data_IF_488649510780
#
_entry.id   IF_488649510780
#
_cell.length_a   1.000
_cell.length_b   1.000
_cell.length_c   1.000
_cell.angle_alpha   90.00
_cell.angle_beta   90.00
_cell.angle_gamma   90.00
#
_symmetry.space_group_name_H-M   'P 1'
#
loop_
_entity.id
_entity.type
_entity.pdbx_description
1 polymer ?
#
# COMPACT_ATOMS: atom_id res chain seq x y z
N UNK A 1 11.90 12.53 8.09
CA UNK A 1 10.80 12.51 7.46
C UNK A 1 10.76 13.99 6.48
N UNK A 2 10.65 13.45 4.81
CA UNK A 2 10.57 14.75 4.00
C UNK A 2 9.40 15.94 4.62
N UNK A 3 9.63 16.91 4.75
CA UNK A 3 8.81 18.02 5.01
C UNK A 3 7.93 18.04 3.85
N UNK A 4 6.77 18.15 4.35
CA UNK A 4 5.12 18.52 4.11
C UNK A 4 5.13 20.00 2.62
N UNK A 5 4.98 19.33 1.60
CA UNK A 5 5.62 20.51 0.42
C UNK A 5 4.09 21.12 0.68
N UNK A 6 4.27 22.60 0.58
CA UNK A 6 3.05 23.41 0.27
C UNK A 6 1.76 22.71 -0.29
N UNK A 7 0.50 23.28 -0.11
CA UNK A 7 -0.54 23.15 -0.55
C UNK A 7 -0.54 23.55 -2.05
N UNK A 8 -0.29 24.68 -2.01
CA UNK A 8 0.57 25.05 -2.96
C UNK A 8 0.72 24.88 -4.39
N UNK A 9 1.91 24.22 -3.65
CA UNK A 9 3.26 23.79 -4.47
C UNK A 9 2.78 22.38 -5.24
N UNK A 10 1.74 21.42 -4.38
CA UNK A 10 1.47 20.96 -4.45
C UNK A 10 0.08 20.95 -5.50
N UNK A 11 -0.44 21.74 -5.76
CA UNK A 11 -1.43 21.97 -6.82
C UNK A 11 -0.74 22.50 -8.17
N UNK A 12 0.09 23.24 -7.78
CA UNK A 12 0.69 23.92 -9.09
C UNK A 12 1.63 22.47 -9.73
N UNK A 13 2.21 21.20 -9.08
CA UNK A 13 2.67 20.29 -9.97
C UNK A 13 1.66 19.31 -10.59
N UNK A 14 0.79 19.26 -10.27
CA UNK A 14 -0.39 18.82 -11.20
C UNK A 14 -1.16 19.10 -12.00
N UNK A 15 -1.17 20.48 -11.57
CA UNK A 15 -2.02 21.51 -12.98
C UNK A 15 -1.00 21.31 -14.18
N UNK A 16 0.55 21.37 -13.90
CA UNK A 16 1.35 21.21 -14.38
C UNK A 16 1.22 20.12 -15.24
N UNK A 17 1.22 18.60 -14.13
CA UNK A 17 1.15 17.18 -15.09
C UNK A 17 -0.23 17.36 -15.59
N UNK A 18 -1.47 17.65 -15.46
CA UNK A 18 -2.42 17.43 -16.61
C UNK A 18 -1.91 18.19 -17.89
N UNK A 19 -1.29 19.38 -17.91
CA UNK A 19 -1.12 19.77 -19.25
C UNK A 19 -0.22 18.92 -20.08
N UNK A 20 0.34 17.91 -19.31
CA UNK A 20 1.01 16.93 -19.97
C UNK A 20 2.62 17.07 -19.85
N UNK A 21 3.03 17.88 -19.16
CA UNK A 21 4.91 18.12 -18.53
C UNK A 21 4.65 16.50 -18.26
N UNK A 22 6.73 16.49 -18.21
CA UNK A 22 7.06 15.37 -17.38
C UNK A 22 7.64 15.60 -16.56
N UNK A 23 7.87 14.90 -15.54
CA UNK A 23 8.83 14.93 -14.45
C UNK A 23 9.82 16.11 -14.18
N UNK A 24 10.80 16.01 -15.10
CA UNK A 24 12.02 17.05 -14.74
C UNK A 24 11.51 18.41 -15.56
N UNK A 25 11.13 18.18 -16.53
CA UNK A 25 10.24 19.70 -16.96
C UNK A 25 9.51 20.35 -15.72
N UNK A 26 8.56 19.66 -15.07
CA UNK A 26 7.71 19.78 -14.19
C UNK A 26 8.91 20.58 -12.53
N UNK A 27 9.82 20.16 -12.59
CA UNK A 27 11.07 20.56 -11.66
C UNK A 27 11.75 21.47 -11.92
N UNK A 28 12.15 21.39 -12.94
CA UNK A 28 12.32 22.68 -14.05
C UNK A 28 11.46 24.05 -13.54
N UNK A 29 10.97 24.04 -14.32
CA UNK A 29 9.56 24.90 -13.89
C UNK A 29 9.38 25.47 -12.90
N UNK A 30 9.28 24.59 -11.36
CA UNK A 30 9.32 25.17 -9.94
C UNK A 30 10.39 25.66 -9.43
N UNK A 31 11.71 25.24 -10.03
CA UNK A 31 12.95 25.94 -10.03
C UNK A 31 13.11 27.21 -10.50
N UNK A 32 12.49 27.32 -11.85
CA UNK A 32 12.23 29.12 -12.30
C UNK A 32 11.37 30.26 -11.69
N UNK A 33 10.45 29.29 -10.53
CA UNK A 33 9.73 30.20 -9.85
C UNK A 33 10.09 30.30 -8.30
N UNK A 34 11.54 29.64 -7.79
CA UNK A 34 12.19 29.80 -6.97
C UNK A 34 11.77 28.94 -6.02
N UNK A 35 11.31 27.99 -6.65
CA UNK A 35 10.65 26.34 -5.75
C UNK A 35 11.59 25.06 -6.23
N UNK A 36 12.60 24.85 -5.37
CA UNK A 36 13.76 23.78 -5.78
C UNK A 36 12.98 22.52 -4.89
N UNK A 37 12.13 21.72 -5.87
CA UNK A 37 11.92 20.01 -5.66
C UNK A 37 12.37 19.33 -6.48
N UNK A 38 13.14 18.08 -5.59
CA UNK A 38 13.42 17.21 -6.84
C UNK A 38 12.50 16.34 -7.43
N UNK A 39 12.94 15.22 -8.76
CA UNK A 39 12.54 14.54 -9.86
C UNK A 39 11.69 13.51 -8.46
N UNK A 40 12.09 12.94 -7.29
CA UNK A 40 11.54 12.25 -6.61
C UNK A 40 10.31 12.86 -5.75
N UNK A 41 10.54 14.23 -5.46
CA UNK A 41 9.07 14.56 -4.75
C UNK A 41 8.15 14.84 -5.71
N UNK A 42 8.69 15.21 -6.79
CA UNK A 42 7.43 15.29 -8.31
C UNK A 42 6.51 14.09 -8.26
N UNK A 43 7.69 13.30 -8.82
CA UNK A 43 6.63 11.91 -8.77
C UNK A 43 5.78 10.98 -7.96
N UNK A 44 6.66 11.36 -6.36
CA UNK A 44 5.50 10.89 -5.14
C UNK A 44 4.17 11.69 -5.42
N UNK A 45 4.56 13.34 -5.31
CA UNK A 45 2.90 14.29 -5.34
C UNK A 45 2.01 13.74 -6.03
N UNK A 46 2.53 13.64 -7.68
CA UNK A 46 1.78 12.67 -8.18
C UNK A 46 0.85 11.53 -8.35
N UNK A 47 1.86 10.65 -7.58
CA UNK A 47 1.13 9.21 -7.21
C UNK A 47 0.07 9.48 -6.10
N UNK A 48 0.81 10.14 -5.22
CA UNK A 48 -0.53 10.31 -4.23
C UNK A 48 -1.47 11.02 -4.56
N UNK A 49 -1.93 11.79 -5.44
CA UNK A 49 -3.36 12.08 -6.46
C UNK A 49 -3.63 11.38 -6.87
N UNK A 50 -2.79 9.87 -7.99
CA UNK A 50 -3.58 8.94 -8.45
C UNK A 50 -3.88 8.06 -7.81
N UNK A 51 -3.35 7.77 -6.50
CA UNK A 51 -4.15 6.90 -5.72
C UNK A 51 -5.55 7.65 -4.72
N UNK A 52 -5.47 8.84 -4.56
CA UNK A 52 -6.58 9.33 -4.11
C UNK A 52 -7.68 9.81 -5.42
N UNK A 53 -7.56 9.64 -6.40
CA UNK A 53 -8.18 9.91 -7.31
C UNK A 53 -9.25 8.33 -7.85
N UNK A 54 -7.93 7.20 -7.38
CA UNK A 54 -8.44 6.28 -7.98
C UNK A 54 -8.86 5.34 -6.64
N UNK A 55 -9.70 5.71 -5.50
CA UNK A 55 -9.79 5.58 -4.12
C UNK A 55 -9.07 4.24 -3.69
N UNK A 56 -7.43 4.41 -4.16
CA UNK A 56 -6.50 3.65 -3.28
C UNK A 56 -5.94 4.47 -2.19
N UNK A 57 -6.67 3.78 -1.02
CA UNK A 57 -6.92 4.06 0.24
C UNK A 57 -5.43 2.72 0.76
N UNK A 58 -4.55 3.65 1.21
CA UNK A 58 -3.40 2.61 2.01
C UNK A 58 -4.47 1.29 2.81
N UNK A 59 -4.66 -0.03 2.31
CA UNK A 59 -5.23 -0.54 3.70
C UNK A 59 -4.49 -0.54 4.64
N UNK A 60 -5.98 -0.13 6.01
CA UNK A 60 -5.91 -0.33 7.41
C UNK A 60 -4.94 -1.31 7.68
N UNK A 61 -3.52 -0.95 8.57
CA UNK A 61 -2.38 -1.64 8.88
C UNK A 61 -3.10 -3.08 9.18
N UNK A 62 -2.69 -4.52 8.37
CA UNK A 62 -3.37 -5.68 9.00
C UNK A 62 -3.02 -5.84 10.81
N UNK A 63 -4.54 -5.77 11.92
CA UNK A 63 -4.09 -6.33 12.36
C UNK A 63 -2.94 -7.70 12.91
N UNK A 64 -1.76 -7.56 14.10
CA UNK A 64 -1.45 -8.81 14.24
C UNK A 64 -2.43 -9.85 14.48
N UNK A 65 -1.66 -10.82 14.23
CA UNK A 65 -2.62 -12.37 14.49
C UNK A 65 -3.15 -12.07 15.42
N UNK A 66 -4.32 -12.15 15.15
CA UNK A 66 -4.82 -12.44 16.79
C UNK A 66 -4.90 -14.12 17.18
N UNK A 67 -4.17 -14.22 18.33
CA UNK A 67 -4.07 -15.68 18.81
C UNK A 67 -4.99 -16.38 19.19
N UNK A 68 -5.67 -16.32 17.92
CA UNK A 68 -7.05 -17.63 17.77
C UNK A 68 -6.25 -18.87 18.31
N UNK A 69 -6.76 -19.58 19.16
CA UNK A 69 -6.66 -21.09 19.16
C UNK A 69 -6.78 -21.93 17.40
N UNK A 70 -5.69 -22.10 16.51
CA UNK A 70 -5.79 -22.55 15.18
C UNK A 70 -6.94 -23.74 15.45
N UNK A 71 -7.78 -23.93 14.81
CA UNK A 71 -8.90 -25.06 14.42
C UNK A 71 -8.24 -25.75 14.11
N UNK A 72 -6.90 -26.12 13.56
CA UNK A 72 -6.55 -27.27 13.08
C UNK A 72 -5.25 -27.02 13.82
N UNK A 73 -5.48 -27.29 14.96
CA UNK A 73 -3.88 -27.79 15.31
C UNK A 73 -3.53 -29.42 15.36
N UNK A 74 -2.55 -29.99 16.09
CA UNK A 74 -2.14 -30.95 15.52
C UNK A 74 -2.56 -32.30 16.41
N UNK A 75 -3.26 -31.92 17.67
CA UNK A 75 -3.70 -32.60 18.39
C UNK A 75 -5.40 -32.74 18.00
N UNK A 76 -6.16 -31.78 17.06
CA UNK A 76 -7.39 -31.87 16.88
C UNK A 76 -7.18 -32.69 15.54
N UNK A 77 -6.36 -33.00 14.64
CA UNK A 77 -6.26 -33.68 13.60
C UNK A 77 -5.57 -34.99 14.32
N UNK A 78 -4.85 -35.13 14.87
CA UNK A 78 -4.95 -36.77 15.52
C UNK A 78 -5.94 -36.99 16.24
N UNK A 79 -7.00 -36.28 16.64
CA UNK A 79 -8.38 -36.99 17.18
C UNK A 79 -9.02 -37.62 16.18
N UNK A 80 -9.06 -36.97 15.25
CA UNK A 80 -10.00 -37.02 13.91
C UNK A 80 -9.20 -38.08 13.66
N UNK A 81 -8.35 -38.08 13.19
CA UNK A 81 -7.72 -39.82 12.58
C UNK A 81 -7.83 -40.89 13.30
N UNK A 82 -7.86 -40.63 14.23
CA UNK A 82 -8.04 -41.78 15.81
C UNK A 82 -9.65 -42.47 15.65
N UNK A 83 -10.64 -40.84 15.48
CA UNK A 83 -11.79 -41.39 15.72
C UNK A 83 -12.09 -42.00 14.20
N UNK A 84 -11.24 -41.24 13.01
CA UNK A 84 -11.82 -42.20 11.79
C UNK A 84 -11.30 -43.98 11.32
N UNK A 85 -9.84 -43.86 12.04
CA UNK A 85 -9.33 -45.27 12.17
C UNK A 85 -10.57 -46.48 12.86
N UNK A 86 -10.76 -45.51 14.21
CA UNK A 86 -12.03 -46.77 14.40
C UNK A 86 -13.16 -46.68 14.02
N UNK A 87 -13.65 -46.01 13.26
CA UNK A 87 -14.57 -46.15 12.52
C UNK A 87 -14.17 -47.14 11.38
N UNK A 88 -13.28 -47.34 10.82
CA UNK A 88 -12.94 -48.15 10.01
C UNK A 88 -11.99 -49.10 9.71
N UNK A 89 -11.67 -49.64 10.46
CA UNK A 89 -10.21 -50.65 10.96
C UNK A 89 -9.81 -51.00 9.72
N UNK A 90 -10.18 -51.29 8.32
CA UNK A 90 -9.48 -51.64 7.57
C UNK A 90 -8.43 -51.21 6.38
N UNK A 91 -8.73 -49.55 7.08
CA UNK A 91 -8.42 -48.56 6.06
C UNK A 91 -7.29 -48.22 6.25
N UNK A 92 -6.11 -49.11 6.56
CA UNK A 92 -4.61 -48.69 6.68
C UNK A 92 -4.40 -49.63 6.16
#
# INVERSE_FOLDING_TARGET
>A
MPGKTSFETSSLVIALRDQGFTYPKISESLASQGVSLSRRTVLKICREKEKERNGWTKPAKRLPPQNLSSACTQDNVNKVKKAVVKKNPDSL
#
